data_IF_553270845460
#
_entry.id   IF_553270845460
#
_cell.length_a   1.000
_cell.length_b   1.000
_cell.length_c   1.000
_cell.angle_alpha   90.00
_cell.angle_beta   90.00
_cell.angle_gamma   90.00
#
_symmetry.space_group_name_H-M   'P 1'
#
loop_
_entity.id
_entity.type
_entity.pdbx_description
1 polymer ?
#
# COMPACT_ATOMS: atom_id res chain seq x y z
N UNK A 1 44.85 -25.47 -2.45
CA UNK A 1 44.32 -24.33 -1.34
C UNK A 1 42.62 -24.66 -1.56
N UNK A 2 42.15 -24.86 -0.38
CA UNK A 2 40.42 -24.74 -0.84
C UNK A 2 39.53 -23.67 -1.34
N UNK A 3 38.39 -24.47 -2.34
CA UNK A 3 36.91 -23.62 -2.50
C UNK A 3 36.63 -22.53 -1.63
N UNK A 4 35.99 -21.39 -2.47
CA UNK A 4 34.87 -20.66 -2.11
C UNK A 4 33.72 -20.72 -2.96
N UNK A 5 32.88 -21.58 -3.34
CA UNK A 5 31.68 -21.74 -4.37
C UNK A 5 31.19 -20.36 -3.63
N UNK A 6 30.93 -19.43 -3.61
CA UNK A 6 30.33 -18.19 -3.41
C UNK A 6 28.52 -18.89 -4.11
N UNK A 7 28.01 -19.38 -3.26
CA UNK A 7 26.69 -19.67 -3.33
C UNK A 7 25.81 -18.76 -3.66
N UNK A 8 26.09 -18.59 -5.38
CA UNK A 8 24.90 -17.72 -6.04
C UNK A 8 23.17 -18.59 -5.81
N UNK A 9 22.48 -17.92 -4.73
CA UNK A 9 21.50 -17.85 -4.05
C UNK A 9 20.12 -18.04 -5.83
N UNK A 10 20.25 -19.05 -6.69
CA UNK A 10 19.85 -19.38 -7.57
C UNK A 10 18.10 -18.41 -7.41
N UNK A 11 17.87 -16.66 -8.29
CA UNK A 11 16.96 -16.61 -7.68
C UNK A 11 15.73 -17.43 -8.38
N UNK A 12 14.73 -17.82 -7.63
CA UNK A 12 13.40 -18.44 -7.81
C UNK A 12 12.65 -18.17 -8.93
N UNK A 13 12.31 -19.12 -10.04
CA UNK A 13 12.20 -18.91 -11.66
C UNK A 13 10.68 -17.92 -11.38
N UNK A 14 10.22 -17.57 -10.40
CA UNK A 14 9.71 -16.22 -10.44
C UNK A 14 9.82 -14.97 -9.90
N UNK A 15 10.80 -14.29 -10.17
CA UNK A 15 11.64 -12.85 -10.44
C UNK A 15 11.06 -12.72 -11.63
N UNK A 16 10.20 -11.73 -12.17
CA UNK A 16 10.22 -10.88 -13.07
C UNK A 16 10.27 -9.25 -12.80
N UNK A 17 11.63 -9.51 -13.51
CA UNK A 17 12.26 -8.13 -13.57
C UNK A 17 11.52 -6.67 -13.93
N UNK A 18 10.04 -7.38 -14.71
CA UNK A 18 8.96 -5.90 -14.50
C UNK A 18 8.31 -5.65 -13.64
N UNK A 19 8.11 -6.86 -12.47
CA UNK A 19 7.36 -6.38 -11.27
C UNK A 19 7.95 -5.54 -10.16
N UNK A 20 7.76 -4.49 -9.57
CA UNK A 20 8.23 -3.47 -8.54
C UNK A 20 8.15 -4.03 -7.43
N UNK A 21 9.49 -4.18 -7.06
CA UNK A 21 10.17 -4.75 -5.75
C UNK A 21 9.50 -4.60 -4.13
N UNK A 22 9.30 -4.96 -3.33
CA UNK A 22 8.71 -4.26 -2.00
C UNK A 22 9.15 -2.91 -1.43
N UNK A 23 10.72 -2.37 -1.90
CA UNK A 23 10.99 -1.31 -1.47
C UNK A 23 10.38 -0.43 -2.53
N UNK A 24 10.20 -0.58 -3.59
CA UNK A 24 9.60 0.55 -4.68
C UNK A 24 8.19 0.49 -4.67
N UNK A 25 7.46 -0.28 -4.34
CA UNK A 25 6.55 -0.66 -3.37
C UNK A 25 6.12 0.41 -2.36
N UNK A 26 6.79 0.31 -1.39
CA UNK A 26 6.74 1.09 -0.42
C UNK A 26 7.67 2.44 -0.61
N UNK A 27 8.04 2.98 -1.48
CA UNK A 27 8.74 4.23 -1.72
C UNK A 27 7.59 5.31 -2.14
N UNK A 28 6.97 4.17 -3.39
CA UNK A 28 5.85 4.85 -4.00
C UNK A 28 4.71 5.13 -2.74
N UNK A 29 4.46 4.35 -2.05
CA UNK A 29 3.25 4.35 -0.85
C UNK A 29 3.75 5.47 -0.04
N UNK A 30 5.01 5.96 0.49
CA UNK A 30 5.15 6.84 1.33
C UNK A 30 5.18 8.57 -0.02
N UNK A 31 5.54 8.32 -1.26
CA UNK A 31 5.23 9.07 -2.11
C UNK A 31 3.96 9.87 -2.10
N UNK A 32 3.35 8.68 -2.25
CA UNK A 32 1.51 9.06 -2.27
C UNK A 32 1.35 9.68 -0.79
N UNK A 33 1.59 9.11 0.78
CA UNK A 33 1.35 9.71 1.69
C UNK A 33 1.86 11.09 2.05
N UNK A 34 3.15 10.83 1.40
CA UNK A 34 3.54 12.67 1.68
C UNK A 34 2.75 13.84 0.48
N UNK A 35 2.30 13.11 -0.85
CA UNK A 35 1.59 14.21 -1.40
C UNK A 35 -0.10 14.07 -0.57
N UNK A 36 -0.51 12.96 0.11
CA UNK A 36 -1.86 13.39 0.63
C UNK A 36 -1.76 14.25 2.11
N UNK A 37 -0.65 14.16 2.80
CA UNK A 37 -0.10 15.31 3.72
C UNK A 37 -0.32 16.44 3.38
N UNK A 38 0.02 16.76 2.47
CA UNK A 38 0.53 18.47 1.50
C UNK A 38 -1.40 18.69 0.83
N UNK A 39 -1.93 17.78 0.42
CA UNK A 39 -2.90 18.23 -0.07
C UNK A 39 -3.41 16.87 0.06
N UNK A 40 -4.65 16.49 0.77
CA UNK A 40 -5.71 15.61 1.31
C UNK A 40 -6.37 15.64 0.00
N UNK A 41 -6.59 14.26 -0.40
CA UNK A 41 -7.90 13.69 -1.24
C UNK A 41 -8.56 12.44 -1.17
N UNK A 42 -9.28 12.32 -1.85
CA UNK A 42 -9.96 10.90 -1.77
C UNK A 42 -9.36 9.83 -2.84
N UNK A 43 -8.82 10.56 -3.88
CA UNK A 43 -8.13 9.90 -4.87
C UNK A 43 -6.62 9.19 -4.64
N UNK A 44 -6.27 9.90 -3.52
CA UNK A 44 -4.59 9.72 -2.95
C UNK A 44 -4.92 8.77 -2.24
N UNK A 45 -6.13 8.76 -1.03
CA UNK A 45 -6.43 7.70 0.02
C UNK A 45 -6.76 6.29 -1.03
N UNK A 46 -7.48 6.45 -1.63
CA UNK A 46 -7.72 5.06 -2.58
C UNK A 46 -6.41 4.55 -2.99
N UNK A 47 -5.40 5.46 -4.12
CA UNK A 47 -4.42 5.12 -4.40
C UNK A 47 -3.62 4.34 -3.35
N UNK A 48 -3.56 5.08 -2.37
CA UNK A 48 -2.44 4.78 -1.19
C UNK A 48 -3.26 3.50 -0.74
N UNK A 49 -4.68 3.03 -0.75
CA UNK A 49 -4.76 1.49 -0.12
C UNK A 49 -4.25 0.81 -0.80
N UNK A 50 -4.90 0.90 -2.32
CA UNK A 50 -4.35 -0.05 -3.48
C UNK A 50 -2.82 -0.10 -3.44
N UNK A 51 -1.98 0.50 -3.58
CA UNK A 51 -0.54 0.26 -3.26
C UNK A 51 -0.38 -0.82 -1.92
N UNK A 52 -1.02 -0.38 -0.83
CA UNK A 52 -0.64 -1.12 0.19
C UNK A 52 -1.69 -2.59 0.54
N UNK A 53 -2.33 -2.79 -0.41
CA UNK A 53 -3.22 -3.70 -0.49
C UNK A 53 -2.31 -4.56 -1.69
N UNK A 54 -1.17 -4.22 -2.95
CA UNK A 54 -0.85 -4.53 -3.60
C UNK A 54 0.78 -5.23 -2.95
N UNK A 55 1.06 -4.49 -1.44
CA UNK A 55 1.98 -4.84 -0.89
C UNK A 55 2.10 -6.41 0.24
N UNK A 56 0.61 -6.90 0.41
CA UNK A 56 0.52 -7.92 1.03
C UNK A 56 0.60 -8.88 0.44
N UNK A 57 0.56 -9.07 -0.96
CA UNK A 57 1.02 -9.90 -1.57
C UNK A 57 2.31 -10.48 -1.87
N UNK A 58 1.60 -12.00 -1.79
CA UNK A 58 3.29 -12.77 -1.04
C UNK A 58 4.18 -12.69 -1.99
N UNK A 59 4.70 -12.09 -3.20
CA UNK A 59 5.53 -11.67 -4.21
C UNK A 59 6.57 -10.50 -3.19
N UNK A 60 5.66 -9.95 -2.59
CA UNK A 60 6.34 -9.08 -1.41
C UNK A 60 6.64 -9.63 -0.40
N UNK A 61 6.03 -9.94 0.32
CA UNK A 61 6.32 -10.83 1.83
C UNK A 61 7.81 -11.24 2.19
N UNK A 62 8.56 -10.58 1.45
CA UNK A 62 10.64 -10.76 1.61
C UNK A 62 10.77 -10.96 3.57
N UNK A 63 9.79 -10.62 4.20
CA UNK A 63 9.77 -10.86 5.47
C UNK A 63 8.47 -10.29 6.25
N UNK A 64 8.45 -11.07 7.56
CA UNK A 64 6.89 -10.77 8.34
C UNK A 64 6.73 -9.57 8.88
N UNK A 65 8.05 -8.61 8.69
CA UNK A 65 8.31 -7.53 9.02
C UNK A 65 7.97 -6.42 8.05
N UNK A 66 7.66 -6.93 6.78
CA UNK A 66 7.11 -6.26 5.44
C UNK A 66 5.81 -6.88 5.77
N UNK A 67 5.35 -8.57 5.77
CA UNK A 67 4.15 -8.17 5.84
C UNK A 67 3.12 -7.35 7.19
N UNK A 68 3.85 -7.67 8.51
CA UNK A 68 3.08 -6.77 9.36
C UNK A 68 3.13 -4.98 9.03
N UNK A 69 3.99 -4.22 8.46
CA UNK A 69 3.66 -2.84 7.88
C UNK A 69 3.11 -3.15 7.02
N UNK A 70 2.62 -3.73 6.10
CA UNK A 70 1.47 -4.07 4.86
C UNK A 70 0.15 -3.95 5.44
N UNK A 71 -0.44 -5.14 6.25
CA UNK A 71 -1.53 -5.23 6.58
C UNK A 71 -1.63 -3.84 7.88
N UNK A 72 -0.54 -3.40 8.22
CA UNK A 72 -0.95 -1.89 9.04
C UNK A 72 -1.33 -0.66 8.45
N UNK A 73 -1.05 -0.82 7.00
CA UNK A 73 -0.80 0.30 5.57
C UNK A 73 -2.29 0.19 5.31
N UNK A 74 -2.74 -1.01 5.13
CA UNK A 74 -4.09 -1.67 4.71
C UNK A 74 -4.98 -1.05 5.75
N UNK A 75 -4.68 -1.25 7.03
CA UNK A 75 -6.26 -0.88 8.08
C UNK A 75 -6.33 0.70 8.24
N UNK A 76 -4.87 1.28 7.95
CA UNK A 76 -4.50 2.95 8.03
C UNK A 76 -5.75 3.36 6.95
N UNK A 77 -4.95 2.95 5.56
CA UNK A 77 -5.66 3.69 4.32
C UNK A 77 -7.18 3.19 4.46
N UNK A 78 -7.61 2.16 4.31
CA UNK A 78 -9.29 1.84 4.73
C UNK A 78 -10.03 2.21 5.30
N UNK A 79 -9.28 2.81 6.65
CA UNK A 79 -9.94 3.82 7.63
C UNK A 79 -10.05 5.61 7.20
N UNK A 80 -9.09 5.44 6.63
CA UNK A 80 -9.11 7.17 5.51
C UNK A 80 -9.93 7.65 4.39
N UNK A 81 -10.03 5.90 3.77
CA UNK A 81 -10.74 6.01 2.50
C UNK A 81 -12.42 6.06 3.01
N UNK A 82 -12.78 5.00 4.19
CA UNK A 82 -14.29 5.12 4.74
C UNK A 82 -14.71 6.75 5.32
N UNK A 83 -13.32 7.83 5.71
CA UNK A 83 -13.58 8.70 6.47
C UNK A 83 -14.47 9.97 5.08
N UNK A 84 -14.03 9.50 4.28
CA UNK A 84 -14.31 10.21 3.08
C UNK A 84 -15.94 9.95 2.55
N UNK A 85 -16.09 8.41 2.78
CA UNK A 85 -17.70 7.74 2.34
C UNK A 85 -18.70 8.16 3.61
N UNK A 86 -18.54 8.62 4.64
CA UNK A 86 -19.07 9.00 5.51
C UNK A 86 -19.42 10.75 5.63
N UNK A 87 -18.70 11.43 5.43
CA UNK A 87 -18.78 12.48 5.06
C UNK A 87 -19.63 13.27 4.07
N UNK A 88 -19.40 12.69 3.05
CA UNK A 88 -20.32 12.34 1.88
C UNK A 88 -21.91 12.52 2.20
N UNK A 89 -22.00 11.09 3.05
CA UNK A 89 -23.53 10.77 3.70
C UNK A 89 -24.22 11.39 4.15
N UNK A 90 -23.11 12.28 4.92
CA UNK A 90 -24.05 12.94 5.97
C UNK A 90 -24.38 14.54 5.00
N UNK A 91 -23.68 15.29 4.55
CA UNK A 91 -24.20 16.20 3.11
C UNK A 91 -25.85 15.94 2.84
N UNK A 92 -25.32 14.60 2.17
CA UNK A 92 -26.84 14.06 1.77
C UNK A 92 -27.86 13.73 2.68
N UNK A 93 -27.94 13.31 3.98
CA UNK A 93 -28.83 13.45 4.80
C UNK A 93 -29.48 14.66 5.29
N UNK A 94 -27.95 15.22 5.69
CA UNK A 94 -29.02 16.99 5.81
C UNK A 94 -29.81 17.90 4.89
N UNK A 95 -29.68 17.70 3.41
CA UNK A 95 -30.69 17.62 1.97
C UNK A 95 -32.25 17.07 2.44
N UNK A 96 -32.30 15.89 3.25
CA UNK A 96 -33.82 15.00 2.59
C UNK A 96 -34.40 15.63 4.43
N UNK A 97 -34.02 16.48 5.35
CA UNK A 97 -34.65 17.05 6.41
C UNK A 97 -35.73 18.24 6.09
N UNK A 98 -35.19 18.73 4.95
CA UNK A 98 -35.77 20.33 4.85
C UNK A 98 -37.33 20.23 3.58
N UNK A 99 -38.11 18.99 3.86
CA UNK A 99 -39.23 18.56 3.06
C UNK A 99 -40.02 18.79 4.06
#
# INVERSE_FOLDING_TARGET
>A
MQKQVSSLKTPSELFDPELPTAKELMAAICCVATQYALKPSQELAILASDLANKLTAPEYADSKLIEDIAERLVQQWARIVSEYGAEDSWLLASHRTLQ
#
